data_IF_565401828132
#
_entry.id   IF_565401828132
#
_cell.length_a   1.000
_cell.length_b   1.000
_cell.length_c   1.000
_cell.angle_alpha   90.00
_cell.angle_beta   90.00
_cell.angle_gamma   90.00
#
_symmetry.space_group_name_H-M   'P 1'
#
loop_
_entity.id
_entity.type
_entity.pdbx_description
1 polymer ?
#
# COMPACT_ATOMS: atom_id res chain seq x y z
N UNK A 1 -6.29 -19.56 -10.60
CA UNK A 1 -6.80 -18.72 -9.47
C UNK A 1 -4.74 -18.38 -8.77
N UNK A 2 -3.92 -18.94 -8.44
CA UNK A 2 -3.29 -18.16 -7.56
C UNK A 2 -2.21 -16.70 -8.27
N UNK A 3 -2.17 -17.40 -9.69
CA UNK A 3 -1.35 -15.85 -10.91
C UNK A 3 -2.55 -14.74 -10.91
N UNK A 4 -3.89 -14.31 -10.50
CA UNK A 4 -4.81 -13.68 -10.55
C UNK A 4 -4.70 -13.30 -9.08
N UNK A 5 -4.67 -14.00 -8.08
CA UNK A 5 -4.59 -13.46 -6.80
C UNK A 5 -2.81 -12.77 -6.47
N UNK A 6 -1.99 -13.01 -7.15
CA UNK A 6 -0.79 -12.45 -7.16
C UNK A 6 -0.68 -11.46 -7.94
N UNK A 7 -1.07 -10.97 -8.96
CA UNK A 7 -1.80 -9.84 -9.68
C UNK A 7 -2.29 -9.01 -9.04
N UNK A 8 -3.69 -9.04 -7.84
CA UNK A 8 -4.37 -8.82 -7.55
C UNK A 8 -3.47 -7.94 -6.33
N UNK A 9 -2.48 -8.85 -5.51
CA UNK A 9 -1.68 -8.57 -4.34
C UNK A 9 -0.47 -7.19 -4.92
N UNK A 10 -0.31 -7.59 -6.15
CA UNK A 10 0.93 -6.60 -7.20
C UNK A 10 0.47 -4.99 -7.46
N UNK A 11 -0.71 -4.90 -7.60
CA UNK A 11 -1.58 -4.04 -8.38
C UNK A 11 -1.92 -3.26 -7.18
N UNK A 12 -2.21 -3.84 -6.01
CA UNK A 12 -2.53 -3.33 -4.66
C UNK A 12 -1.39 -2.46 -4.12
N UNK A 13 -0.25 -2.88 -4.46
CA UNK A 13 1.44 -2.41 -3.97
C UNK A 13 1.70 -1.43 -4.86
N UNK A 14 1.32 -1.40 -6.13
CA UNK A 14 1.71 -0.33 -6.78
C UNK A 14 1.38 0.73 -7.08
N UNK A 15 -0.17 0.49 -6.64
CA UNK A 15 -1.12 2.11 -5.99
C UNK A 15 -0.65 2.30 -4.55
N UNK A 16 0.17 1.76 -4.24
CA UNK A 16 0.97 2.47 -2.48
C UNK A 16 2.16 2.96 -2.83
N UNK A 17 2.83 2.01 -4.08
CA UNK A 17 3.95 3.19 -4.52
C UNK A 17 3.81 4.11 -5.37
N UNK A 18 2.95 3.99 -5.80
CA UNK A 18 2.32 5.60 -7.00
C UNK A 18 1.75 7.24 -6.07
N UNK A 19 1.76 6.19 -4.89
CA UNK A 19 1.06 7.31 -3.98
C UNK A 19 2.51 7.64 -3.52
N UNK A 20 3.49 7.23 -2.61
CA UNK A 20 4.71 7.53 -2.43
C UNK A 20 5.59 8.32 -3.43
N UNK A 21 5.26 8.06 -4.56
CA UNK A 21 5.63 8.70 -5.85
C UNK A 21 5.73 10.06 -6.23
N UNK A 22 4.38 9.99 -5.42
CA UNK A 22 3.68 11.60 -5.82
C UNK A 22 4.03 12.47 -5.03
N UNK A 23 4.20 12.07 -3.71
CA UNK A 23 4.82 12.54 -2.33
C UNK A 23 6.31 13.03 -2.93
N UNK A 24 7.14 12.20 -3.14
CA UNK A 24 8.82 12.39 -3.97
C UNK A 24 8.63 13.80 -4.55
N UNK A 25 7.61 13.54 -5.47
CA UNK A 25 7.94 14.29 -6.76
C UNK A 25 7.74 15.90 -6.27
N UNK A 26 6.28 15.95 -5.35
CA UNK A 26 6.43 17.51 -4.52
C UNK A 26 7.64 17.66 -3.68
N UNK A 27 8.07 16.77 -3.37
CA UNK A 27 8.76 16.86 -2.34
C UNK A 27 10.35 17.45 -3.55
N UNK A 28 10.25 17.07 -4.46
CA UNK A 28 11.74 17.33 -5.28
C UNK A 28 10.67 18.06 -6.47
N UNK A 29 9.94 18.71 -6.67
CA UNK A 29 9.67 19.94 -7.14
C UNK A 29 10.36 21.55 -6.42
N UNK A 30 10.47 21.52 -5.12
CA UNK A 30 10.94 22.43 -4.42
C UNK A 30 12.63 22.21 -4.65
N UNK A 31 13.00 23.30 -5.49
CA UNK A 31 14.41 23.56 -5.47
C UNK A 31 15.72 23.58 -5.11
N UNK A 32 14.74 23.87 -3.55
CA UNK A 32 15.55 24.03 -2.55
C UNK A 32 16.09 22.93 -1.55
N UNK A 33 15.25 21.81 -1.85
CA UNK A 33 14.79 20.43 -1.23
C UNK A 33 16.11 19.96 -0.70
N UNK A 34 17.24 19.79 0.10
CA UNK A 34 18.15 19.51 0.00
C UNK A 34 18.49 17.41 0.04
N UNK A 35 17.22 16.76 0.30
CA UNK A 35 17.00 15.79 -0.21
C UNK A 35 16.36 15.30 -1.72
N UNK A 36 16.32 16.14 -2.17
CA UNK A 36 15.87 15.98 -3.40
C UNK A 36 16.56 14.98 -4.86
N UNK A 37 15.81 14.01 -4.99
CA UNK A 37 16.25 13.05 -6.31
C UNK A 37 16.25 13.99 -7.33
N UNK A 38 17.66 14.13 -7.93
CA UNK A 38 18.48 15.19 -8.89
C UNK A 38 18.09 14.49 -10.10
N UNK A 39 18.50 13.17 -10.62
CA UNK A 39 18.53 12.50 -11.74
C UNK A 39 17.78 11.87 -11.82
N UNK A 40 16.92 11.97 -13.24
CA UNK A 40 16.10 10.54 -13.73
C UNK A 40 16.28 9.32 -13.58
N UNK A 41 18.22 9.01 -13.91
CA UNK A 41 18.12 7.77 -13.08
C UNK A 41 18.22 7.43 -11.81
N UNK A 42 18.12 8.28 -10.93
CA UNK A 42 18.20 7.79 -9.35
C UNK A 42 17.06 7.61 -8.86
N UNK A 43 16.32 8.34 -10.02
CA UNK A 43 14.16 8.53 -9.78
C UNK A 43 14.22 7.25 -9.68
N UNK A 44 14.50 6.40 -11.01
CA UNK A 44 13.98 5.01 -11.80
C UNK A 44 14.29 4.00 -10.87
N UNK A 45 15.34 4.39 -10.50
CA UNK A 45 16.30 3.36 -9.43
C UNK A 45 15.28 3.10 -8.06
N UNK A 46 15.05 4.20 -7.57
CA UNK A 46 14.33 4.46 -6.54
C UNK A 46 12.98 3.95 -6.43
N UNK A 47 12.92 4.07 -7.54
CA UNK A 47 11.20 3.32 -7.88
C UNK A 47 11.29 2.22 -7.93
N UNK A 48 12.14 1.57 -8.63
CA UNK A 48 12.57 0.52 -8.73
C UNK A 48 12.82 -0.78 -7.86
N UNK A 49 13.66 -0.26 -6.91
CA UNK A 49 13.88 -0.49 -5.76
C UNK A 49 12.86 -1.03 -4.73
N UNK A 50 11.94 0.49 -5.04
CA UNK A 50 10.70 0.13 -4.23
C UNK A 50 9.61 -1.00 -4.65
N UNK A 51 9.83 -1.27 -5.81
CA UNK A 51 8.70 -2.04 -6.71
C UNK A 51 9.23 -3.24 -6.30
N UNK A 52 10.55 -3.63 -6.76
CA UNK A 52 11.59 -5.23 -6.46
C UNK A 52 11.35 -5.40 -5.25
N UNK A 53 12.02 -4.23 -4.36
CA UNK A 53 11.49 -5.24 -3.01
C UNK A 53 10.44 -5.24 -2.23
N UNK A 54 9.62 -4.79 -2.29
CA UNK A 54 7.78 -5.04 -2.10
C UNK A 54 7.69 -6.45 -2.88
N UNK A 55 7.60 -6.60 -4.10
CA UNK A 55 7.44 -8.05 -4.96
C UNK A 55 8.28 -8.92 -4.60
N UNK A 56 9.26 -8.98 -4.20
CA UNK A 56 10.49 -10.16 -3.44
C UNK A 56 10.03 -10.42 -2.20
N UNK A 57 9.37 -9.01 -1.32
CA UNK A 57 9.34 -9.47 -0.30
C UNK A 57 7.27 -10.32 -0.30
N UNK A 58 6.79 -9.86 -0.91
CA UNK A 58 5.50 -10.81 -1.16
C UNK A 58 5.34 -11.71 -1.80
N UNK A 59 6.05 -12.42 -2.81
CA UNK A 59 6.45 -13.73 -3.48
C UNK A 59 6.76 -14.64 -2.95
N UNK A 60 7.49 -14.83 -1.67
CA UNK A 60 8.04 -16.44 -1.16
C UNK A 60 6.57 -16.96 -1.13
N UNK A 61 6.01 -16.61 -0.22
CA UNK A 61 4.57 -17.27 -0.07
C UNK A 61 3.89 -17.92 -1.19
N UNK A 62 4.12 -17.87 -2.46
CA UNK A 62 3.62 -18.26 -3.55
C UNK A 62 4.30 -19.66 -3.76
N UNK A 63 5.35 -19.77 -3.50
CA UNK A 63 6.22 -21.11 -3.90
C UNK A 63 5.52 -22.33 -3.17
N UNK A 64 4.79 -22.32 -2.08
CA UNK A 64 4.74 -23.40 -1.19
C UNK A 64 2.40 -23.08 -1.25
N UNK A 65 1.91 -23.06 -2.12
CA UNK A 65 0.58 -23.07 -2.01
C UNK A 65 0.72 -24.33 -1.52
N UNK A 66 -0.67 -24.63 -0.82
CA UNK A 66 -1.36 -25.83 -0.45
C UNK A 66 -2.26 -25.99 -1.26
N UNK A 67 -2.54 -27.61 -1.64
CA UNK A 67 -3.85 -28.43 -2.13
C UNK A 67 -5.00 -27.54 -1.62
N UNK A 68 -6.01 -26.66 -2.59
CA UNK A 68 -7.01 -26.45 -1.75
C UNK A 68 -8.11 -27.70 -1.87
N UNK A 69 -8.03 -28.53 -1.89
CA UNK A 69 -8.94 -29.37 -1.49
C UNK A 69 -8.95 -29.38 -0.03
N UNK A 70 -7.31 -30.40 0.25
CA UNK A 70 -7.08 -30.43 1.58
C UNK A 70 -7.02 -29.56 2.89
N UNK A 71 -6.61 -27.64 2.52
CA UNK A 71 -6.77 -26.48 3.13
C UNK A 71 -8.10 -26.70 2.98
N UNK A 72 -8.74 -26.86 2.12
CA UNK A 72 -10.74 -26.33 2.91
C UNK A 72 -10.72 -27.39 3.81
N UNK A 73 -10.66 -28.59 3.58
CA UNK A 73 -11.14 -29.80 4.84
C UNK A 73 -10.54 -29.69 5.65
N UNK A 74 -8.86 -28.42 5.80
CA UNK A 74 -8.48 -28.67 7.11
C UNK A 74 -9.39 -27.54 8.10
N UNK A 75 -9.52 -26.19 7.09
CA UNK A 75 -10.18 -25.61 7.52
C UNK A 75 -11.77 -25.79 8.13
N UNK A 76 -12.67 -27.06 7.11
CA UNK A 76 -13.70 -27.64 7.71
C UNK A 76 -13.67 -28.34 9.41
N UNK A 77 -12.38 -28.88 9.54
CA UNK A 77 -11.97 -29.73 10.83
C UNK A 77 -12.13 -28.37 11.96
N UNK A 78 -11.40 -27.28 11.81
CA UNK A 78 -11.84 -25.83 12.89
C UNK A 78 -13.00 -25.80 12.67
N UNK A 79 -13.80 -25.43 11.39
CA UNK A 79 -14.92 -24.73 11.49
C UNK A 79 -16.02 -25.68 10.94
N UNK A 80 -16.79 -26.11 11.91
CA UNK A 80 -17.37 -27.68 10.92
C UNK A 80 -18.79 -26.91 10.34
N UNK A 81 -19.60 -26.28 10.76
CA UNK A 81 -20.63 -25.66 10.25
C UNK A 81 -20.21 -23.98 9.69
N UNK A 82 -19.53 -24.67 7.91
CA UNK A 82 -19.28 -22.68 7.15
C UNK A 82 -20.78 -22.54 6.43
N UNK A 83 -20.69 -21.25 6.68
CA UNK A 83 -22.12 -20.81 5.21
C UNK A 83 -21.83 -21.55 3.65
N UNK A 84 -22.97 -21.71 3.12
CA UNK A 84 -23.07 -21.93 1.85
C UNK A 84 -21.88 -21.78 1.26
N UNK A 85 -21.57 -20.22 0.85
CA UNK A 85 -20.58 -19.57 0.38
C UNK A 85 -19.15 -20.42 0.13
N UNK A 86 -19.16 -20.97 1.42
CA UNK A 86 -17.85 -21.87 1.59
C UNK A 86 -17.55 -22.77 0.01
N UNK A 87 -18.81 -23.54 0.15
CA UNK A 87 -18.69 -24.36 -0.70
C UNK A 87 -18.70 -23.80 -2.54
N UNK A 88 -20.01 -23.11 -2.56
CA UNK A 88 -20.58 -22.33 -4.00
C UNK A 88 -19.79 -21.62 -4.73
N UNK A 89 -18.41 -21.17 -3.97
CA UNK A 89 -17.63 -19.77 -4.46
C UNK A 89 -16.35 -20.38 -4.44
N UNK A 90 -15.53 -19.70 -5.61
CA UNK A 90 -14.31 -20.02 -6.05
C UNK A 90 -13.23 -19.50 -4.29
N UNK A 91 -13.45 -20.14 -3.36
CA UNK A 91 -12.44 -19.66 -2.52
C UNK A 91 -11.13 -20.22 -2.61
N UNK A 92 -10.15 -18.95 -2.38
CA UNK A 92 -8.75 -19.82 -2.22
C UNK A 92 -8.32 -19.55 -1.07
N UNK A 93 -7.35 -20.53 -0.88
CA UNK A 93 -7.29 -20.82 0.31
C UNK A 93 -5.56 -20.48 0.31
N UNK A 94 -4.76 -19.42 1.24
CA UNK A 94 -3.79 -19.07 0.68
C UNK A 94 -2.52 -19.50 1.26
N UNK A 95 -2.82 -19.74 2.94
CA UNK A 95 -1.98 -20.46 3.56
C UNK A 95 -2.88 -22.15 4.68
N UNK A 96 -2.31 -22.77 5.16
CA UNK A 96 -2.70 -23.50 6.43
C UNK A 96 -1.29 -23.21 7.46
N UNK A 97 -0.15 -23.47 6.86
CA UNK A 97 0.75 -22.94 7.84
C UNK A 97 0.99 -21.97 8.48
N UNK A 98 0.95 -22.02 10.06
CA UNK A 98 1.45 -20.82 11.07
C UNK A 98 2.63 -19.99 10.83
N UNK A 99 3.71 -20.61 9.80
CA UNK A 99 5.15 -20.08 10.03
C UNK A 99 4.44 -18.97 8.43
N UNK A 100 3.97 -19.45 7.52
CA UNK A 100 3.41 -18.62 6.24
C UNK A 100 2.60 -17.61 6.58
N UNK A 101 1.98 -17.61 7.45
CA UNK A 101 0.70 -16.98 7.96
C UNK A 101 1.29 -15.69 8.63
N UNK A 102 2.21 -16.20 9.77
CA UNK A 102 2.91 -14.57 10.48
C UNK A 102 3.78 -14.48 9.32
N UNK A 103 4.51 -15.11 7.89
CA UNK A 103 5.56 -14.36 7.32
C UNK A 103 4.91 -13.13 6.62
N UNK A 104 3.34 -13.49 6.02
CA UNK A 104 2.21 -12.83 5.19
C UNK A 104 2.06 -11.46 6.69
N UNK A 105 1.93 -11.71 7.71
CA UNK A 105 1.77 -10.65 8.23
C UNK A 105 2.78 -9.91 8.80
N UNK A 106 3.38 -10.25 9.13
CA UNK A 106 4.59 -9.51 9.35
C UNK A 106 5.55 -8.48 8.14
N UNK A 107 5.27 -9.85 7.21
CA UNK A 107 5.71 -8.50 5.47
C UNK A 107 4.82 -7.76 5.12
N UNK A 108 4.15 -7.89 5.31
CA UNK A 108 2.85 -6.93 5.33
C UNK A 108 2.68 -5.47 6.24
N UNK A 109 3.13 -5.83 7.35
CA UNK A 109 3.11 -4.51 7.61
C UNK A 109 4.31 -3.47 8.15
N UNK A 110 5.24 -4.85 7.99
CA UNK A 110 6.99 -4.06 7.72
C UNK A 110 6.63 -3.16 6.32
N UNK A 111 6.12 -3.95 5.36
CA UNK A 111 5.82 -2.99 3.91
C UNK A 111 5.32 -1.68 4.11
N UNK A 112 4.31 -2.19 4.97
CA UNK A 112 2.82 -0.94 5.29
C UNK A 112 4.08 0.21 5.84
N UNK A 113 4.70 -0.27 6.58
CA UNK A 113 5.78 0.80 7.84
C UNK A 113 6.17 1.51 6.82
N UNK A 114 7.36 0.58 6.35
CA UNK A 114 8.35 1.50 5.39
C UNK A 114 7.31 2.19 4.31
N UNK A 115 6.59 2.22 3.49
CA UNK A 115 5.91 3.10 2.67
C UNK A 115 4.97 4.23 3.56
N UNK A 116 4.57 4.07 4.46
CA UNK A 116 4.18 5.01 5.74
C UNK A 116 5.22 6.43 6.28
N UNK A 117 6.52 5.38 6.51
CA UNK A 117 7.74 6.35 6.36
C UNK A 117 7.97 7.15 5.57
N UNK A 118 8.11 6.75 4.29
CA UNK A 118 8.43 7.25 3.10
C UNK A 118 7.56 8.65 3.11
N UNK A 119 6.22 8.46 2.86
CA UNK A 119 5.22 9.27 2.97
C UNK A 119 5.85 10.45 3.65
N UNK A 120 5.87 10.24 5.14
CA UNK A 120 5.60 11.10 6.36
C UNK A 120 7.11 11.77 5.88
N UNK A 121 8.21 11.26 5.26
CA UNK A 121 9.29 11.70 5.10
C UNK A 121 9.24 12.93 4.05
N UNK A 122 8.56 12.40 3.41
CA UNK A 122 8.62 13.92 2.10
C UNK A 122 7.77 14.49 1.97
N UNK A 123 6.58 14.56 2.90
CA UNK A 123 5.78 15.33 3.48
C UNK A 123 6.36 16.09 5.03
N UNK A 124 7.00 15.78 5.51
CA UNK A 124 7.85 16.65 5.87
C UNK A 124 8.78 17.67 5.26
N UNK A 125 9.39 17.30 4.35
CA UNK A 125 10.08 17.80 3.74
C UNK A 125 9.27 18.83 3.27
N UNK A 126 8.46 18.62 2.45
CA UNK A 126 6.95 19.47 1.76
C UNK A 126 7.10 20.74 2.89
N UNK A 127 6.78 20.39 4.01
CA UNK A 127 6.40 21.40 4.98
C UNK A 127 6.96 22.07 5.52
N UNK A 128 8.16 21.42 6.09
CA UNK A 128 9.59 22.30 6.09
C UNK A 128 9.75 23.44 5.16
N UNK A 129 10.02 23.11 3.81
CA UNK A 129 10.22 23.84 2.76
C UNK A 129 9.93 25.09 2.59
N UNK A 130 7.91 24.70 2.44
CA UNK A 130 7.08 25.70 2.72
C UNK A 130 6.58 26.22 3.61
N UNK A 131 6.41 25.89 4.38
CA UNK A 131 5.54 26.83 5.63
C UNK A 131 6.83 27.44 6.66
N UNK A 132 8.65 27.04 7.03
CA UNK A 132 9.28 27.14 7.83
C UNK A 132 10.03 27.99 6.91
N UNK A 133 11.21 27.53 5.75
CA UNK A 133 11.84 27.79 5.06
C UNK A 133 11.48 29.36 4.31
N UNK A 134 12.62 30.37 4.26
CA UNK A 134 12.27 31.70 4.11
C UNK A 134 13.33 31.50 2.32
N UNK A 135 13.56 30.40 2.02
CA UNK A 135 14.00 30.50 0.59
C UNK A 135 13.51 30.81 -0.29
N UNK A 136 12.38 30.72 -0.81
CA UNK A 136 11.60 30.63 -1.97
C UNK A 136 11.14 32.05 -1.88
N UNK A 137 10.61 32.45 -2.93
CA UNK A 137 9.81 33.89 -3.33
C UNK A 137 7.90 33.48 -3.16
N UNK A 138 8.16 34.18 -2.45
CA UNK A 138 6.46 34.41 -2.45
C UNK A 138 5.24 34.10 -3.15
N UNK A 139 5.61 34.37 -4.26
CA UNK A 139 4.91 33.62 -5.05
C UNK A 139 5.37 32.58 -5.93
N UNK A 140 6.23 31.90 -5.63
CA UNK A 140 6.52 30.36 -6.10
C UNK A 140 5.93 29.71 -4.50
N UNK A 141 6.23 30.34 -3.63
CA UNK A 141 5.87 29.56 -2.03
C UNK A 141 4.03 29.48 -2.24
N UNK A 142 3.31 30.58 -2.73
CA UNK A 142 2.00 30.10 -2.88
C UNK A 142 1.19 29.32 -3.92
N UNK A 143 1.89 28.94 -4.96
CA UNK A 143 1.61 28.09 -6.12
C UNK A 143 2.07 26.38 -5.28
N UNK A 144 3.39 26.51 -5.10
CA UNK A 144 3.59 25.36 -4.33
C UNK A 144 2.69 24.86 -2.78
N UNK A 145 2.40 26.08 -2.07
CA UNK A 145 0.93 25.82 -1.19
C UNK A 145 0.03 25.16 -1.94
N UNK A 146 -0.58 25.60 -2.82
CA UNK A 146 -1.77 25.29 -3.43
C UNK A 146 -1.64 23.54 -4.32
N UNK A 147 -0.63 23.32 -4.63
CA UNK A 147 -0.41 22.43 -5.40
C UNK A 147 -0.42 21.21 -3.91
N UNK A 148 0.27 21.40 -3.10
CA UNK A 148 -0.16 20.37 -1.74
C UNK A 148 -1.15 20.39 -1.41
N UNK A 149 -1.55 21.36 -1.03
CA UNK A 149 -3.47 20.92 -0.77
C UNK A 149 -4.18 20.22 -1.79
N UNK A 150 -4.02 20.47 -3.11
CA UNK A 150 -4.24 19.52 -4.19
C UNK A 150 -4.31 18.22 -4.06
N UNK A 151 -2.88 17.82 -3.49
CA UNK A 151 -2.25 16.44 -3.53
C UNK A 151 -2.88 15.41 -2.57
N UNK A 152 -2.98 16.47 -1.32
CA UNK A 152 -3.72 16.04 -0.07
C UNK A 152 -4.83 15.06 -0.51
N UNK A 153 -5.68 16.22 -0.82
CA UNK A 153 -7.09 16.16 -1.18
C UNK A 153 -7.07 14.54 -2.16
N UNK A 154 -6.59 14.85 -3.10
CA UNK A 154 -6.16 13.86 -4.17
C UNK A 154 -6.03 12.76 -3.72
N UNK A 155 -5.43 12.69 -2.88
CA UNK A 155 -4.78 11.21 -1.83
C UNK A 155 -6.04 11.12 -1.45
N UNK A 156 -6.29 11.18 -0.56
CA UNK A 156 -7.57 11.03 0.90
C UNK A 156 -8.93 10.81 0.55
N UNK A 157 -9.46 11.65 -0.92
CA UNK A 157 -10.56 11.17 -1.43
C UNK A 157 -10.82 9.71 -1.65
N UNK A 158 -9.76 8.86 -2.52
CA UNK A 158 -9.83 7.96 -2.54
C UNK A 158 -9.72 6.88 -1.48
N UNK A 159 -8.97 7.19 -0.59
CA UNK A 159 -9.38 6.53 0.91
C UNK A 159 -10.37 6.83 1.61
N UNK A 160 -11.27 7.58 1.74
CA UNK A 160 -12.84 7.73 2.28
C UNK A 160 -13.94 6.96 1.67
N UNK A 161 -13.31 7.17 0.42
CA UNK A 161 -14.24 6.47 -0.56
C UNK A 161 -14.52 4.83 -0.72
N UNK A 162 -13.33 4.41 -0.08
CA UNK A 162 -13.21 2.67 0.34
C UNK A 162 -13.30 2.64 1.22
N UNK A 163 -13.07 2.78 2.66
CA UNK A 163 -12.70 2.67 4.01
C UNK A 163 -14.75 3.06 4.45
N UNK A 164 -14.82 4.32 4.43
CA UNK A 164 -16.52 4.77 4.34
C UNK A 164 -17.49 3.49 3.91
N UNK A 165 -17.19 2.65 2.80
CA UNK A 165 -18.51 2.05 2.70
C UNK A 165 -17.97 0.87 3.25
N UNK A 166 -16.94 0.04 3.60
CA UNK A 166 -16.36 -1.46 4.30
C UNK A 166 -16.60 -0.66 5.75
N UNK A 167 -16.59 0.11 6.32
CA UNK A 167 -17.22 0.21 7.50
C UNK A 167 -19.03 0.56 7.84
N UNK A 168 -19.32 0.75 6.98
CA UNK A 168 -21.05 0.25 6.56
C UNK A 168 -21.68 -0.92 6.66
N UNK A 169 -20.50 -1.54 6.11
CA UNK A 169 -20.66 -3.20 5.65
C UNK A 169 -20.28 -3.75 6.81
N UNK A 170 -19.35 -3.30 7.51
CA UNK A 170 -18.92 -4.04 8.82
C UNK A 170 -19.92 -4.34 9.95
N UNK A 171 -20.32 -3.10 10.18
CA UNK A 171 -21.25 -2.30 10.89
C UNK A 171 -22.45 -3.50 10.64
N UNK A 172 -23.08 -4.21 9.41
CA UNK A 172 -24.39 -4.34 9.45
C UNK A 172 -24.34 -5.91 9.25
N UNK A 173 -22.85 -6.73 9.40
CA UNK A 173 -22.67 -8.18 9.88
C UNK A 173 -22.12 -7.92 11.19
N UNK A 174 -22.66 -7.15 12.16
CA UNK A 174 -22.44 -7.33 13.82
C UNK A 174 -23.98 -7.64 14.21
N UNK A 175 -25.18 -6.82 12.92
CA UNK A 175 -26.28 -6.89 13.59
C UNK A 175 -27.03 -8.18 13.20
N UNK A 176 -26.84 -9.11 12.34
CA UNK A 176 -27.41 -10.08 12.05
C UNK A 176 -26.12 -11.61 12.12
#
# INVERSE_FOLDING_TARGET
MPVQFWLGIASNYTVLIAIVLLFETRSSLIQQNRFRIKTTVGRISWVLVNFWGIMASQTPMYFDIPNQMDAKMFILKSLPCPTIEFFTEPNFVMTIDPFWENYIHISGNITFLCLTLQILFFTSCCIYYLFISKTMSQYTRRLQIRSFYLMIIQTVIPILLIFVPLSALMNKEKDG
#
